data_IF_418377312729
#
_entry.id   IF_418377312729
#
_cell.length_a   1.000
_cell.length_b   1.000
_cell.length_c   1.000
_cell.angle_alpha   90.00
_cell.angle_beta   90.00
_cell.angle_gamma   90.00
#
_symmetry.space_group_name_H-M   'P 1'
#
loop_
_entity.id
_entity.type
_entity.pdbx_description
1 polymer ?
#
# COMPACT_ATOMS: atom_id res chain seq x y z
N UNK A 1 70.14 -20.51 1.78
CA UNK A 1 68.70 -20.49 1.74
C UNK A 1 68.22 -19.84 0.33
N UNK A 2 67.55 -20.20 -0.49
CA UNK A 2 67.53 -20.09 -1.64
C UNK A 2 66.30 -18.88 -2.18
N UNK A 3 67.13 -18.12 -2.68
CA UNK A 3 66.39 -16.56 -3.14
C UNK A 3 65.04 -16.42 -3.85
N UNK A 4 64.80 -18.03 -4.89
CA UNK A 4 63.88 -18.51 -5.53
C UNK A 4 62.39 -18.72 -4.64
N UNK A 5 62.78 -19.32 -3.55
CA UNK A 5 61.77 -19.67 -2.21
C UNK A 5 60.83 -18.24 -1.65
N UNK A 6 62.32 -17.38 -1.53
CA UNK A 6 61.47 -16.05 -0.73
C UNK A 6 60.89 -15.11 -1.74
N UNK A 7 60.95 -14.83 -3.07
CA UNK A 7 60.62 -14.37 -3.76
C UNK A 7 58.70 -14.72 -4.54
N UNK A 8 58.99 -16.38 -4.00
CA UNK A 8 57.79 -16.81 -4.35
C UNK A 8 56.93 -16.86 -3.45
N UNK A 9 57.34 -16.84 -2.23
CA UNK A 9 56.67 -16.54 -1.19
C UNK A 9 55.95 -14.82 -0.53
N UNK A 10 56.57 -14.11 -1.41
CA UNK A 10 56.32 -12.12 -1.07
C UNK A 10 55.38 -12.40 -2.52
N UNK A 11 55.64 -13.07 -3.68
CA UNK A 11 54.46 -12.70 -4.96
C UNK A 11 53.40 -13.43 -4.21
N UNK A 12 53.13 -14.80 -3.39
CA UNK A 12 52.56 -15.37 -3.23
C UNK A 12 51.38 -14.57 -1.40
N UNK A 13 51.95 -13.99 -0.85
CA UNK A 13 51.60 -13.25 0.18
C UNK A 13 51.17 -11.61 -0.21
N UNK A 14 52.00 -11.07 -1.32
CA UNK A 14 51.15 -9.86 -2.11
C UNK A 14 49.63 -10.36 -2.97
N UNK A 15 49.67 -12.09 -3.60
CA UNK A 15 48.32 -11.90 -4.80
C UNK A 15 47.26 -12.53 -3.35
N UNK A 16 47.32 -12.71 -1.83
CA UNK A 16 46.48 -13.22 -0.86
C UNK A 16 46.26 -11.64 -0.39
N UNK A 17 47.10 -10.86 0.13
CA UNK A 17 46.74 -9.82 0.19
C UNK A 17 46.01 -9.16 -0.82
N UNK A 18 46.19 -9.39 -2.34
CA UNK A 18 45.08 -8.36 -2.62
C UNK A 18 43.32 -9.09 -2.79
N UNK A 19 44.00 -10.11 -2.94
CA UNK A 19 42.58 -11.01 -3.02
C UNK A 19 41.80 -10.73 -1.58
N UNK A 20 42.16 -10.12 -0.78
CA UNK A 20 41.23 -10.17 0.96
C UNK A 20 41.06 -8.75 0.48
N UNK A 21 41.63 -7.95 -0.04
CA UNK A 21 40.94 -6.87 -0.17
C UNK A 21 40.03 -6.46 -1.57
N UNK A 22 39.49 -7.11 -2.01
CA UNK A 22 38.38 -6.77 -2.80
C UNK A 22 37.16 -6.48 -1.51
N UNK A 23 36.95 -5.39 -0.79
CA UNK A 23 35.43 -5.50 0.03
C UNK A 23 34.51 -5.39 -1.34
N UNK A 24 33.85 -6.42 -1.46
CA UNK A 24 32.83 -5.69 -2.35
C UNK A 24 32.21 -4.46 -2.40
N UNK A 25 32.16 -3.71 -3.39
CA UNK A 25 31.59 -3.16 -3.19
C UNK A 25 29.73 -2.82 -2.74
N UNK A 26 29.77 -1.74 -1.18
CA UNK A 26 28.05 -2.28 -1.33
C UNK A 26 27.74 -1.07 -2.55
N UNK A 27 26.60 -1.72 -2.96
CA UNK A 27 25.94 -1.43 -3.50
C UNK A 27 25.15 0.49 -3.25
N UNK A 28 25.91 1.31 -4.05
CA UNK A 28 25.95 2.66 -3.74
C UNK A 28 24.30 2.81 -4.16
N UNK A 29 23.86 3.06 -2.95
CA UNK A 29 22.18 3.82 -2.61
C UNK A 29 22.56 5.32 -3.88
N UNK A 30 21.89 5.01 -4.58
CA UNK A 30 21.48 6.63 -5.04
C UNK A 30 21.38 7.84 -3.97
N UNK A 31 21.94 8.83 -3.90
CA UNK A 31 21.80 9.87 -2.43
C UNK A 31 19.93 10.40 -2.83
N UNK A 32 20.18 10.17 -1.42
CA UNK A 32 18.56 9.90 -1.16
C UNK A 32 18.25 11.28 -1.12
N UNK A 33 16.74 12.22 -1.39
CA UNK A 33 16.64 13.64 -1.72
C UNK A 33 16.42 13.42 -0.12
N UNK A 34 16.93 14.64 0.16
CA UNK A 34 17.19 15.01 1.96
C UNK A 34 16.43 16.66 1.37
N UNK A 35 16.42 17.08 2.80
CA UNK A 35 16.06 18.37 3.17
C UNK A 35 14.73 18.38 2.72
N UNK A 36 13.61 17.71 3.70
CA UNK A 36 12.46 17.38 3.40
C UNK A 36 11.59 18.85 3.93
N UNK A 37 10.43 19.41 3.43
CA UNK A 37 9.34 20.24 3.98
C UNK A 37 8.32 19.66 4.44
N UNK A 38 7.98 19.69 5.30
CA UNK A 38 6.96 18.52 6.11
C UNK A 38 5.73 19.89 6.77
N UNK A 39 4.99 20.42 6.07
CA UNK A 39 4.51 21.67 6.55
C UNK A 39 3.13 20.91 7.95
N UNK A 40 2.97 21.16 9.09
CA UNK A 40 3.14 20.60 10.07
C UNK A 40 1.25 20.52 9.67
N UNK A 41 0.46 21.25 9.51
CA UNK A 41 -0.99 21.46 9.22
C UNK A 41 -1.72 20.13 8.18
N UNK A 42 -0.20 19.53 7.77
CA UNK A 42 -0.90 18.43 6.71
C UNK A 42 -0.72 17.03 6.78
N UNK A 43 0.16 17.19 8.01
CA UNK A 43 0.96 16.09 8.53
C UNK A 43 -0.13 15.17 9.17
N UNK A 44 -1.19 15.43 10.05
CA UNK A 44 -2.49 14.77 10.52
C UNK A 44 -3.45 14.93 9.70
N UNK A 45 -4.20 14.11 9.56
CA UNK A 45 -5.53 14.73 9.03
C UNK A 45 -6.36 15.80 10.40
N UNK A 46 -7.45 15.90 9.80
CA UNK A 46 -8.76 16.81 11.11
C UNK A 46 -9.14 15.66 12.08
N UNK A 47 -9.02 16.46 13.23
CA UNK A 47 -9.13 15.39 14.55
C UNK A 47 -10.38 14.57 14.41
N UNK A 48 -11.47 15.04 13.73
CA UNK A 48 -12.48 14.26 14.25
C UNK A 48 -12.38 13.31 12.38
N UNK A 49 -11.66 13.42 11.44
CA UNK A 49 -12.06 12.96 10.76
C UNK A 49 -11.64 11.69 10.76
N UNK A 50 -12.39 10.28 10.47
CA UNK A 50 -12.11 9.04 10.40
C UNK A 50 -11.28 8.85 9.32
N UNK A 51 -10.40 7.67 9.56
CA UNK A 51 -9.28 7.00 8.63
C UNK A 51 -10.19 5.82 7.94
N UNK A 52 -10.90 5.56 7.23
CA UNK A 52 -11.54 4.28 6.81
C UNK A 52 -11.38 3.59 5.54
N UNK A 53 -10.68 2.73 4.92
CA UNK A 53 -10.30 2.38 3.55
C UNK A 53 -12.31 1.37 3.17
N UNK A 54 -12.45 1.08 1.93
CA UNK A 54 -13.12 0.60 1.59
C UNK A 54 -11.92 -0.74 0.92
N UNK A 55 -12.76 -2.09 1.21
CA UNK A 55 -11.81 -2.77 0.84
C UNK A 55 -11.92 -3.82 -0.71
N UNK A 56 -11.31 -3.58 -1.63
CA UNK A 56 -11.22 -4.05 -2.72
C UNK A 56 -12.46 -4.84 -3.64
N UNK A 57 -12.61 -5.79 -2.66
CA UNK A 57 -13.07 -7.03 -2.59
C UNK A 57 -14.86 -7.39 -1.82
N UNK A 58 -15.29 -7.86 -2.40
CA UNK A 58 -16.88 -7.78 -1.56
C UNK A 58 -17.58 -6.78 -1.19
N UNK A 59 -18.59 -7.42 -0.75
CA UNK A 59 -19.58 -6.75 0.30
C UNK A 59 -19.55 -6.90 1.66
N UNK A 60 -20.21 -6.00 2.85
CA UNK A 60 -20.92 -6.28 4.03
C UNK A 60 -21.94 -6.53 4.50
N UNK A 61 -22.33 -7.47 5.13
CA UNK A 61 -23.55 -8.28 5.83
C UNK A 61 -24.15 -7.48 6.89
N UNK A 62 -22.71 -8.17 7.53
CA UNK A 62 -22.43 -7.99 8.80
C UNK A 62 -23.60 -9.27 9.81
N UNK A 63 -22.79 -10.58 9.00
CA UNK A 63 -23.46 -11.50 9.86
C UNK A 63 -22.39 -12.47 9.99
N UNK A 64 -22.74 -13.36 11.04
CA UNK A 64 -21.50 -13.64 11.73
C UNK A 64 -22.08 -15.40 11.91
N UNK A 65 -21.77 -16.71 11.16
CA UNK A 65 -22.41 -18.03 11.29
C UNK A 65 -21.83 -18.40 12.57
N UNK A 66 -22.54 -19.51 12.99
CA UNK A 66 -21.70 -20.60 14.22
C UNK A 66 -21.12 -21.30 13.44
N UNK A 67 -19.64 -21.69 13.75
CA UNK A 67 -18.67 -22.55 13.49
C UNK A 67 -19.38 -23.89 13.70
N UNK A 68 -19.80 -24.77 12.49
CA UNK A 68 -19.93 -26.08 12.89
C UNK A 68 -18.59 -26.99 12.77
N UNK A 69 -18.77 -27.53 13.56
CA UNK A 69 -17.59 -28.84 13.58
C UNK A 69 -18.41 -29.88 12.88
N UNK A 70 -17.85 -30.05 11.61
CA UNK A 70 -18.26 -31.66 11.51
C UNK A 70 -18.28 -32.82 12.21
N UNK A 71 -19.22 -33.08 12.61
CA UNK A 71 -19.73 -34.29 12.85
C UNK A 71 -19.89 -35.29 12.13
N UNK A 72 -19.10 -36.48 12.14
CA UNK A 72 -19.44 -37.45 11.07
C UNK A 72 -20.73 -38.68 11.15
N UNK A 73 -21.44 -38.02 12.38
CA UNK A 73 -22.37 -38.46 12.34
C UNK A 73 -23.59 -37.97 12.55
N UNK A 74 -24.78 -38.34 11.56
CA UNK A 74 -25.73 -37.33 12.23
C UNK A 74 -26.75 -37.00 10.80
N UNK A 75 -27.75 -36.59 10.58
CA UNK A 75 -28.64 -35.70 9.78
C UNK A 75 -28.65 -34.40 10.45
N UNK A 76 -27.88 -33.21 10.26
CA UNK A 76 -27.50 -32.21 10.26
C UNK A 76 -28.65 -31.23 9.54
N UNK A 77 -29.14 -30.75 10.23
CA UNK A 77 -30.79 -29.71 9.45
C UNK A 77 -29.78 -28.61 8.43
N UNK A 78 -29.96 -28.54 7.29
CA UNK A 78 -29.81 -28.16 6.09
C UNK A 78 -29.80 -26.37 6.38
N UNK A 79 -28.67 -25.80 5.91
CA UNK A 79 -29.15 -24.37 6.05
C UNK A 79 -27.71 -23.54 7.06
N UNK A 80 -27.45 -22.37 7.14
CA UNK A 80 -26.34 -21.48 8.00
C UNK A 80 -27.17 -21.20 9.02
N UNK A 81 -26.91 -21.42 10.51
CA UNK A 81 -26.96 -20.70 12.00
C UNK A 81 -26.79 -19.46 12.14
N UNK A 82 -27.19 -18.35 12.10
CA UNK A 82 -26.67 -16.84 12.08
C UNK A 82 -26.43 -17.12 14.21
N UNK A 83 -25.12 -17.19 14.57
CA UNK A 83 -24.52 -17.22 15.61
C UNK A 83 -24.57 -15.55 16.53
N UNK A 84 -24.62 -14.58 15.40
CA UNK A 84 -24.49 -12.88 16.04
C UNK A 84 -24.91 -12.49 14.86
N UNK A 85 -25.29 -11.19 15.18
CA UNK A 85 -25.25 -9.92 14.17
C UNK A 85 -25.05 -8.83 14.58
N UNK A 86 -24.11 -7.87 13.84
CA UNK A 86 -23.23 -7.15 13.53
C UNK A 86 -24.14 -5.60 13.70
N UNK A 87 -23.92 -5.26 15.08
CA UNK A 87 -24.83 -3.91 15.77
C UNK A 87 -25.12 -2.65 14.02
N UNK A 88 -25.45 -1.68 13.48
CA UNK A 88 -25.99 -1.15 12.64
C UNK A 88 -25.49 -1.53 11.12
N UNK A 89 -25.34 -3.05 10.94
CA UNK A 89 -25.22 -3.63 9.99
C UNK A 89 -26.52 -3.66 9.02
N UNK A 90 -26.54 -3.95 8.01
CA UNK A 90 -27.12 -4.14 6.55
C UNK A 90 -28.38 -5.80 7.17
N UNK A 91 -27.84 -6.53 7.93
CA UNK A 91 -28.37 -7.93 8.10
C UNK A 91 -29.50 -7.05 9.52
N UNK A 92 -28.95 -6.43 10.38
CA UNK A 92 -29.90 -5.67 11.17
C UNK A 92 -31.38 -5.13 10.47
N UNK A 93 -30.94 -4.16 9.73
CA UNK A 93 -31.93 -3.13 8.81
C UNK A 93 -32.97 -4.63 8.00
N UNK A 94 -32.37 -5.56 7.49
CA UNK A 94 -32.86 -6.67 6.75
C UNK A 94 -34.00 -7.22 8.43
N UNK A 95 -33.89 -7.16 9.45
CA UNK A 95 -34.40 -7.77 10.80
C UNK A 95 -34.42 -9.28 10.87
N UNK A 96 -32.47 -9.56 10.43
CA UNK A 96 -32.30 -10.52 10.44
C UNK A 96 -31.62 -10.78 11.99
N UNK A 97 -32.09 -11.90 12.51
CA UNK A 97 -31.64 -12.49 14.01
C UNK A 97 -30.55 -13.61 14.66
N UNK A 98 -29.44 -12.94 15.48
CA UNK A 98 -29.10 -14.38 16.32
C UNK A 98 -30.08 -15.73 16.42
N UNK A 99 -29.89 -17.29 16.01
CA UNK A 99 -30.69 -18.09 16.00
C UNK A 99 -31.56 -17.76 14.80
N UNK A 100 -31.56 -17.37 14.14
CA UNK A 100 -32.45 -17.25 12.44
C UNK A 100 -31.51 -18.70 11.64
N UNK A 101 -31.97 -19.42 10.94
CA UNK A 101 -31.29 -20.30 9.86
C UNK A 101 -32.17 -19.72 8.60
N UNK A 102 -30.70 -19.75 7.68
CA UNK A 102 -30.71 -19.15 6.14
C UNK A 102 -30.79 -20.60 5.70
N UNK A 103 -31.65 -20.51 4.80
CA UNK A 103 -31.91 -22.11 3.97
C UNK A 103 -31.08 -21.76 2.41
N UNK A 104 -31.68 -20.71 1.63
CA UNK A 104 -31.08 -20.09 0.66
C UNK A 104 -30.98 -19.13 0.42
N UNK A 105 -30.43 -18.40 -0.91
CA UNK A 105 -30.49 -17.27 -1.11
C UNK A 105 -30.48 -17.14 -2.48
N UNK A 106 -31.50 -15.84 -2.93
CA UNK A 106 -31.55 -15.73 -4.49
C UNK A 106 -30.27 -14.15 -4.35
N UNK A 107 -29.72 -14.70 -5.43
CA UNK A 107 -28.58 -13.85 -5.91
C UNK A 107 -28.56 -13.71 -7.55
N UNK A 108 -28.80 -12.75 -8.02
CA UNK A 108 -29.45 -12.40 -9.44
C UNK A 108 -30.15 -13.52 -10.11
N UNK A 109 -29.92 -13.87 -10.61
CA UNK A 109 -30.71 -14.54 -11.35
C UNK A 109 -30.97 -16.21 -10.87
N UNK A 110 -29.52 -16.84 -9.65
CA UNK A 110 -28.99 -17.84 -9.18
C UNK A 110 -29.99 -18.25 -8.21
N UNK A 111 -30.58 -19.50 -7.75
CA UNK A 111 -30.41 -19.96 -6.21
C UNK A 111 -30.00 -20.65 -5.70
N UNK A 112 -29.12 -19.97 -4.35
CA UNK A 112 -27.74 -20.71 -3.80
C UNK A 112 -28.13 -21.47 -2.45
N UNK A 113 -28.42 -22.46 -2.30
CA UNK A 113 -28.47 -23.60 -1.05
C UNK A 113 -27.43 -23.11 0.00
N UNK A 114 -27.65 -23.07 1.01
CA UNK A 114 -26.44 -21.84 1.98
C UNK A 114 -26.80 -23.04 2.93
N UNK A 115 -25.38 -24.50 2.74
CA UNK A 115 -25.08 -25.24 3.57
C UNK A 115 -23.67 -25.05 4.06
N UNK A 116 -22.88 -24.28 3.56
CA UNK A 116 -21.45 -23.88 4.22
C UNK A 116 -21.42 -22.11 4.35
N UNK A 117 -20.70 -21.62 5.08
CA UNK A 117 -20.13 -20.25 5.40
C UNK A 117 -19.71 -20.03 3.65
N UNK A 118 -18.99 -20.76 3.35
CA UNK A 118 -18.40 -20.51 1.79
C UNK A 118 -19.18 -20.09 0.71
N UNK A 119 -20.39 -20.43 1.03
CA UNK A 119 -21.61 -20.39 0.08
C UNK A 119 -22.02 -18.95 0.23
N UNK A 120 -22.09 -18.60 1.35
CA UNK A 120 -22.62 -17.17 2.15
C UNK A 120 -21.18 -16.39 1.47
N UNK A 121 -20.35 -16.70 1.83
CA UNK A 121 -18.65 -15.76 1.58
C UNK A 121 -18.63 -15.50 -0.18
N UNK A 122 -19.02 -16.66 -0.78
CA UNK A 122 -19.31 -16.52 -2.44
C UNK A 122 -20.20 -14.97 -3.04
N UNK A 123 -21.52 -15.31 -2.09
CA UNK A 123 -21.92 -14.06 -2.73
C UNK A 123 -21.64 -12.55 -2.20
N UNK A 124 -20.99 -12.58 -0.97
CA UNK A 124 -20.36 -11.33 -0.29
C UNK A 124 -19.05 -10.95 -1.11
N UNK A 125 -18.47 -12.15 -1.57
CA UNK A 125 -17.08 -11.26 -2.33
C UNK A 125 -17.56 -10.96 -3.83
N UNK A 126 -18.87 -11.69 -4.70
CA UNK A 126 -18.99 -11.66 -5.62
C UNK A 126 -20.19 -10.25 -5.90
N UNK A 127 -20.93 -10.25 -5.00
CA UNK A 127 -21.92 -8.69 -5.03
C UNK A 127 -21.14 -7.84 -4.81
N UNK A 128 -22.23 -6.71 -5.84
CA UNK A 128 -22.00 -5.42 -5.76
C UNK A 128 -22.69 -4.26 -4.81
N UNK A 129 -21.90 -3.23 -4.24
CA UNK A 129 -22.63 -2.47 -3.13
C UNK A 129 -24.15 -1.61 -3.76
N UNK A 130 -24.92 -1.84 -2.85
CA UNK A 130 -26.10 -1.63 -3.01
C UNK A 130 -27.23 -3.10 -3.91
N UNK A 131 -26.35 -4.02 -4.23
CA UNK A 131 -27.19 -5.45 -4.68
C UNK A 131 -27.97 -6.07 -3.43
N UNK A 132 -29.23 -6.41 -4.05
CA UNK A 132 -30.18 -7.20 -3.53
C UNK A 132 -30.34 -8.21 -3.06
N UNK A 133 -30.11 -9.07 -2.09
CA UNK A 133 -30.29 -10.74 -2.07
C UNK A 133 -31.40 -11.45 -1.65
N UNK A 134 -32.34 -11.74 -1.42
CA UNK A 134 -33.42 -12.24 -0.93
C UNK A 134 -33.18 -13.93 -0.27
N UNK A 135 -33.34 -13.77 0.73
CA UNK A 135 -32.91 -14.78 1.63
C UNK A 135 -34.40 -15.40 1.59
N UNK A 136 -33.98 -16.95 2.20
CA UNK A 136 -35.12 -17.98 2.75
C UNK A 136 -34.64 -18.13 3.73
N UNK A 137 -35.40 -17.91 5.22
CA UNK A 137 -35.03 -18.66 6.24
C UNK A 137 -35.92 -19.08 7.29
N UNK A 138 -35.20 -20.01 8.18
CA UNK A 138 -36.33 -20.64 9.54
C UNK A 138 -36.00 -19.62 10.91
N UNK A 139 -36.99 -19.35 11.29
CA UNK A 139 -37.09 -18.48 12.72
C UNK A 139 -37.61 -19.37 13.51
N UNK A 140 -37.32 -20.41 14.45
CA UNK A 140 -37.55 -20.88 15.56
C UNK A 140 -38.45 -22.20 14.29
N UNK A 141 -40.02 -22.61 14.39
CA UNK A 141 -40.75 -23.15 13.57
C UNK A 141 -41.33 -22.47 12.39
N UNK A 142 -41.07 -21.16 11.91
CA UNK A 142 -41.49 -20.67 10.96
C UNK A 142 -40.60 -20.05 9.80
N UNK A 143 -41.00 -20.49 8.78
CA UNK A 143 -40.33 -20.00 7.38
C UNK A 143 -40.52 -18.58 7.07
N UNK A 144 -39.71 -17.83 6.95
CA UNK A 144 -40.05 -16.12 6.40
C UNK A 144 -38.87 -16.31 5.22
N UNK A 145 -39.32 -14.90 4.80
CA UNK A 145 -38.24 -14.45 3.45
C UNK A 145 -37.92 -12.93 4.19
N UNK A 146 -36.87 -12.68 4.07
CA UNK A 146 -35.98 -11.26 3.63
C UNK A 146 -34.95 -10.74 2.79
N UNK A 147 -35.17 -9.66 2.95
CA UNK A 147 -34.48 -9.10 1.63
C UNK A 147 -33.09 -8.22 2.31
N UNK A 148 -31.95 -8.61 2.42
CA UNK A 148 -31.11 -7.70 2.63
C UNK A 148 -30.17 -7.36 1.50
N UNK A 149 -29.75 -5.71 1.30
CA UNK A 149 -29.04 -4.89 0.93
C UNK A 149 -27.95 -4.69 1.22
N UNK A 150 -26.46 -5.08 0.85
CA UNK A 150 -25.52 -5.53 0.32
C UNK A 150 -24.76 -3.93 0.92
N UNK A 151 -23.70 -3.45 1.30
CA UNK A 151 -22.53 -2.29 1.22
C UNK A 151 -21.13 -2.99 1.18
N UNK A 152 -20.76 -1.94 0.68
CA UNK A 152 -19.67 -1.88 0.72
C UNK A 152 -18.52 -2.36 1.69
N UNK A 153 -17.53 -3.46 1.50
CA UNK A 153 -17.09 -3.67 2.85
C UNK A 153 -15.87 -2.84 3.08
N UNK A 154 -16.03 -2.27 4.65
CA UNK A 154 -14.96 -1.34 4.57
C UNK A 154 -13.90 -2.09 6.21
N UNK A 155 -13.07 -1.20 5.99
CA UNK A 155 -12.00 -1.38 7.29
C UNK A 155 -13.05 -1.06 8.55
N UNK A 156 -12.68 -2.69 9.44
CA UNK A 156 -13.71 -2.33 10.56
C UNK A 156 -13.68 -1.58 11.77
N UNK A 157 -12.55 -0.57 11.76
CA UNK A 157 -12.65 0.41 12.47
C UNK A 157 -11.69 1.76 11.91
N UNK A 158 -12.43 2.92 12.41
CA UNK A 158 -11.76 3.75 12.05
C UNK A 158 -10.31 4.10 12.71
N UNK A 159 -9.17 4.51 12.03
CA UNK A 159 -8.12 4.73 12.39
C UNK A 159 -7.85 5.84 12.54
N UNK A 160 -6.94 6.11 14.16
CA UNK A 160 -6.63 6.99 14.17
C UNK A 160 -5.02 8.21 13.72
N UNK A 161 -4.36 7.07 13.15
CA UNK A 161 -2.99 7.05 12.28
C UNK A 161 -3.37 6.96 10.82
N UNK A 162 -2.74 8.02 10.23
CA UNK A 162 -2.76 7.56 8.32
C UNK A 162 -1.42 6.75 8.72
N UNK A 163 -1.54 6.13 7.74
CA UNK A 163 -0.82 5.43 6.96
C UNK A 163 0.25 6.68 5.85
N UNK A 164 1.64 6.19 6.10
CA UNK A 164 2.35 7.48 5.32
C UNK A 164 3.55 6.85 4.15
N UNK A 165 4.10 7.39 2.99
CA UNK A 165 4.48 6.58 2.38
C UNK A 165 5.61 7.31 1.96
N UNK A 166 7.21 7.70 1.73
CA UNK A 166 8.11 8.39 1.49
C UNK A 166 8.98 7.73 0.24
N UNK A 167 8.52 8.29 -0.73
CA UNK A 167 9.77 8.16 -1.90
C UNK A 167 10.69 9.39 -2.19
N UNK A 168 11.93 8.81 -1.48
CA UNK A 168 13.27 9.55 -1.47
C UNK A 168 13.93 9.70 -2.93
N UNK A 169 13.88 8.43 -3.84
CA UNK A 169 14.87 8.21 -4.56
C UNK A 169 14.29 9.00 -6.07
N UNK A 170 13.54 8.61 -6.64
CA UNK A 170 12.99 10.01 -7.27
C UNK A 170 12.10 10.92 -7.82
N UNK A 171 10.85 10.84 -6.91
CA UNK A 171 10.04 12.26 -6.78
C UNK A 171 10.42 13.08 -5.42
N UNK A 172 11.03 12.50 -4.65
CA UNK A 172 10.60 13.37 -3.07
C UNK A 172 10.09 13.61 -2.65
N UNK A 173 9.13 12.91 -2.09
CA UNK A 173 7.83 12.97 -1.68
C UNK A 173 7.41 12.21 -0.48
N UNK A 174 6.29 12.99 0.11
CA UNK A 174 6.05 12.13 1.76
C UNK A 174 4.06 12.53 1.22
N UNK A 175 3.66 11.62 1.42
CA UNK A 175 1.88 11.13 1.30
C UNK A 175 1.44 10.44 2.57
N UNK A 176 0.51 10.93 2.64
CA UNK A 176 -0.49 10.20 3.53
C UNK A 176 -1.93 9.69 3.17
N UNK A 177 -2.40 8.57 3.41
CA UNK A 177 -4.05 8.59 3.40
C UNK A 177 -4.78 9.45 3.83
N UNK A 178 -5.70 9.22 2.85
CA UNK A 178 -6.86 10.86 2.94
C UNK A 178 -8.08 10.23 4.01
N UNK A 179 -8.53 10.98 4.53
CA UNK A 179 -9.43 10.61 5.38
C UNK A 179 -10.73 9.88 4.59
N UNK A 180 -12.29 10.10 5.28
CA UNK A 180 -13.17 9.32 4.75
C UNK A 180 -13.97 10.56 4.00
N UNK A 181 -14.04 11.96 4.58
CA UNK A 181 -14.60 12.65 4.68
C UNK A 181 -13.74 13.33 2.73
N UNK A 182 -12.41 13.89 2.91
CA UNK A 182 -11.55 14.06 1.80
C UNK A 182 -11.91 13.14 0.65
N UNK A 183 -11.73 11.88 0.57
CA UNK A 183 -11.84 10.38 -0.42
C UNK A 183 -13.50 11.33 -0.63
N UNK A 184 -14.51 11.06 0.17
CA UNK A 184 -15.68 11.30 -0.31
C UNK A 184 -15.87 12.84 -1.34
N UNK A 185 -15.51 14.00 -0.48
CA UNK A 185 -15.64 15.15 -1.12
C UNK A 185 -14.87 14.94 -3.02
N UNK A 186 -14.06 14.11 -2.46
CA UNK A 186 -13.56 13.84 -4.19
C UNK A 186 -14.60 13.09 -5.37
N UNK A 187 -15.54 12.50 -4.52
CA UNK A 187 -16.05 11.45 -5.43
C UNK A 187 -15.65 10.03 -5.24
N UNK A 188 -14.22 9.70 -4.31
CA UNK A 188 -13.96 8.59 -4.24
C UNK A 188 -14.42 7.45 -2.97
N UNK A 189 -14.17 6.17 -3.23
CA UNK A 189 -15.17 5.55 -2.06
C UNK A 189 -13.61 5.97 -1.32
N UNK A 190 -14.26 5.21 0.61
CA UNK A 190 -13.55 5.73 1.75
C UNK A 190 -11.69 5.35 1.68
N UNK A 191 -11.27 6.03 1.89
CA UNK A 191 -9.72 6.38 2.15
C UNK A 191 -8.87 6.37 0.84
N UNK A 192 -9.69 5.94 -0.42
CA UNK A 192 -9.15 6.66 -1.78
C UNK A 192 -8.40 8.04 -1.97
N UNK A 193 -7.47 7.71 -2.37
CA UNK A 193 -6.34 8.91 -3.03
C UNK A 193 -5.86 9.07 -1.61
N UNK A 194 -4.51 9.79 -2.14
CA UNK A 194 -3.48 10.54 -1.23
C UNK A 194 -3.21 11.61 -1.18
N UNK A 195 -2.72 12.52 0.08
CA UNK A 195 -2.63 13.79 0.54
C UNK A 195 -0.87 13.91 0.00
N UNK A 196 -0.26 14.84 -0.28
CA UNK A 196 0.89 15.10 -0.57
C UNK A 196 1.17 16.04 0.65
N UNK A 197 1.85 15.60 1.79
CA UNK A 197 2.03 15.99 2.80
C UNK A 197 3.33 16.47 2.69
N UNK A 198 4.45 16.09 2.27
CA UNK A 198 5.85 16.66 2.01
C UNK A 198 6.45 16.31 0.59
N UNK A 199 7.62 17.31 0.64
CA UNK A 199 8.43 17.12 -0.89
C UNK A 199 9.63 17.73 0.17
N UNK A 200 10.69 16.94 -0.57
CA UNK A 200 12.49 17.61 -0.58
C UNK A 200 12.50 18.57 -1.78
N UNK A 201 13.45 19.35 -0.64
CA UNK A 201 14.02 21.10 -1.16
C UNK A 201 14.61 20.39 -2.44
N UNK A 202 14.73 19.33 -3.42
CA UNK A 202 14.97 19.39 -4.49
C UNK A 202 14.34 17.94 -5.01
N UNK A 203 13.04 18.05 -4.79
CA UNK A 203 12.03 17.44 -5.43
C UNK A 203 11.89 17.93 -7.14
N UNK A 204 12.02 17.18 -7.94
CA UNK A 204 11.32 17.58 -9.12
C UNK A 204 10.07 17.98 -9.35
N UNK A 205 8.89 17.67 -8.38
CA UNK A 205 7.78 17.70 -8.61
C UNK A 205 7.54 19.04 -7.94
N UNK A 206 8.62 19.86 -7.45
CA UNK A 206 8.57 21.27 -6.89
C UNK A 206 8.29 21.96 -8.18
N UNK A 207 8.59 21.67 -8.97
CA UNK A 207 8.24 22.47 -10.48
C UNK A 207 6.97 21.84 -11.32
N UNK A 208 6.23 21.26 -10.68
CA UNK A 208 4.67 20.78 -11.01
C UNK A 208 4.12 21.86 -10.22
N UNK A 209 2.62 22.06 -10.60
CA UNK A 209 1.65 22.75 -10.14
C UNK A 209 1.23 22.13 -8.58
N UNK A 210 1.42 21.00 -8.38
CA UNK A 210 1.04 19.99 -7.23
C UNK A 210 1.65 20.94 -5.95
N UNK A 211 1.10 21.06 -4.82
CA UNK A 211 0.96 21.79 -3.72
C UNK A 211 0.75 20.71 -2.60
N UNK A 212 1.61 21.25 -1.30
CA UNK A 212 1.01 20.26 -0.29
C UNK A 212 -0.61 20.33 -0.05
N UNK A 213 -1.27 19.47 0.66
CA UNK A 213 -2.44 19.45 1.08
C UNK A 213 -3.26 18.85 -0.46
N UNK A 214 -2.78 19.22 -1.72
CA UNK A 214 -3.17 18.03 -2.98
C UNK A 214 -3.75 16.65 -2.59
N UNK A 215 -5.24 16.47 -3.14
CA UNK A 215 -5.82 14.86 -2.67
C UNK A 215 -5.14 14.10 -4.54
N UNK A 216 -3.79 13.20 -3.91
CA UNK A 216 -3.48 12.79 -5.50
C UNK A 216 -4.22 11.50 -5.79
N UNK A 217 -4.70 11.55 -6.97
CA UNK A 217 -6.63 10.65 -6.92
C UNK A 217 -6.22 9.45 -8.01
N UNK A 218 -5.05 9.71 -9.14
CA UNK A 218 -4.71 8.20 -9.90
C UNK A 218 -3.32 9.41 -10.54
N UNK A 219 -2.65 8.05 -11.00
CA UNK A 219 -1.19 7.94 -11.57
C UNK A 219 -1.39 6.88 -12.66
N UNK A 220 -1.00 8.18 -13.61
CA UNK A 220 -0.80 7.82 -15.54
C UNK A 220 -2.46 6.94 -16.04
N UNK A 221 -3.75 7.96 -15.26
CA UNK A 221 -5.01 6.98 -15.11
C UNK A 221 -5.46 5.91 -14.05
N UNK A 222 -4.36 5.49 -13.37
CA UNK A 222 -4.73 4.66 -12.59
C UNK A 222 -4.84 5.07 -11.12
N UNK A 223 -6.32 4.63 -10.77
CA UNK A 223 -6.45 5.26 -9.78
C UNK A 223 -5.50 4.45 -8.22
N UNK A 224 -5.59 5.88 -7.24
CA UNK A 224 -4.60 5.53 -6.20
C UNK A 224 -5.56 5.27 -4.88
N UNK A 225 -5.44 4.16 -3.97
CA UNK A 225 -6.10 3.85 -3.33
C UNK A 225 -5.24 3.48 -1.79
N UNK A 226 -3.77 3.66 -2.29
CA UNK A 226 -3.09 3.57 -0.93
C UNK A 226 -2.19 4.07 -1.37
N UNK A 227 -1.26 5.04 0.08
CA UNK A 227 0.51 5.58 -0.04
C UNK A 227 1.32 4.45 -0.76
N UNK A 228 1.58 3.56 -0.83
CA UNK A 228 2.39 2.93 -1.27
C UNK A 228 2.29 1.83 -2.78
N UNK A 229 0.88 2.38 -3.47
CA UNK A 229 0.50 2.33 -4.83
C UNK A 229 1.27 3.61 -5.73
N UNK A 230 1.08 4.86 -5.16
CA UNK A 230 1.61 5.68 -5.38
C UNK A 230 3.58 5.28 -5.42
N UNK A 231 3.65 5.23 -4.91
CA UNK A 231 5.42 4.85 -4.35
C UNK A 231 5.72 4.24 -5.26
N UNK A 232 5.05 2.70 -5.20
CA UNK A 232 5.01 1.41 -6.30
C UNK A 232 5.33 1.71 -8.10
N UNK A 233 4.17 2.78 -8.12
CA UNK A 233 4.37 3.40 -9.67
C UNK A 233 5.24 3.97 -10.03
N UNK A 234 5.71 4.86 -9.25
CA UNK A 234 6.95 5.93 -9.51
C UNK A 234 8.34 5.27 -9.55
N UNK A 235 8.30 4.25 -8.48
CA UNK A 235 9.42 2.95 -8.70
C UNK A 235 9.40 2.58 -9.74
N UNK A 236 8.15 2.11 -10.23
CA UNK A 236 7.92 1.18 -11.79
C UNK A 236 8.17 2.21 -12.92
N UNK A 237 8.07 3.40 -13.09
CA UNK A 237 7.69 4.22 -13.79
C UNK A 237 9.73 4.02 -14.56
N UNK A 238 9.51 4.36 -15.86
CA UNK A 238 10.80 4.54 -16.62
C UNK A 238 11.44 5.82 -16.28
N UNK A 239 12.78 5.98 -16.50
CA UNK A 239 13.52 6.90 -16.11
C UNK A 239 13.43 8.00 -16.85
N UNK A 240 13.01 8.26 -18.38
CA UNK A 240 13.09 9.47 -19.08
C UNK A 240 11.68 9.72 -19.40
N UNK A 241 10.22 8.70 -18.48
CA UNK A 241 8.87 9.39 -18.44
C UNK A 241 8.51 9.95 -17.39
N UNK A 242 8.04 10.79 -17.70
CA UNK A 242 7.44 11.53 -16.60
C UNK A 242 5.67 10.92 -16.05
N UNK A 243 5.29 11.06 -15.38
CA UNK A 243 4.27 10.75 -14.38
C UNK A 243 3.30 11.53 -14.76
N UNK A 244 1.87 11.16 -15.31
CA UNK A 244 0.82 12.11 -15.47
C UNK A 244 0.28 11.66 -14.04
N UNK A 245 -0.29 12.98 -12.89
CA UNK A 245 -1.17 12.84 -11.83
C UNK A 245 -2.29 13.52 -11.65
N UNK A 246 -3.48 12.72 -11.51
CA UNK A 246 -4.69 13.30 -11.03
C UNK A 246 -4.54 13.91 -9.65
N UNK A 247 -4.85 15.17 -9.63
CA UNK A 247 -5.39 15.34 -8.30
C UNK A 247 -6.62 16.61 -8.19
N UNK A 248 -6.69 16.41 -6.98
CA UNK A 248 -8.25 17.75 -6.73
C UNK A 248 -7.64 18.35 -5.71
N UNK A 249 -7.82 19.98 -6.04
CA UNK A 249 -7.66 21.04 -5.02
C UNK A 249 -9.07 22.09 -5.45
N UNK A 250 -9.09 22.42 -4.21
CA UNK A 250 -10.44 22.94 -3.76
C UNK A 250 -12.37 22.26 -4.59
N UNK A 251 -12.16 21.54 -4.59
CA UNK A 251 -13.44 20.73 -4.87
C UNK A 251 -13.12 20.72 -6.37
N UNK A 252 -12.15 20.87 -7.46
CA UNK A 252 -11.77 20.99 -8.85
C UNK A 252 -11.38 19.33 -9.34
N UNK A 253 -11.28 18.91 -10.03
CA UNK A 253 -10.02 17.87 -10.35
C UNK A 253 -9.34 18.27 -11.18
N UNK A 254 -8.30 18.04 -11.46
CA UNK A 254 -7.15 18.63 -12.27
C UNK A 254 -6.05 17.52 -12.70
N UNK A 255 -4.90 17.83 -13.52
CA UNK A 255 -4.22 16.85 -14.01
C UNK A 255 -2.82 17.53 -14.29
N UNK A 256 -1.44 17.20 -13.63
CA UNK A 256 0.01 17.49 -13.60
C UNK A 256 1.33 16.35 -14.19
N UNK A 257 1.33 16.47 -15.22
CA UNK A 257 2.56 16.03 -15.46
C UNK A 257 4.34 16.14 -14.74
N UNK A 258 4.68 15.23 -14.44
CA UNK A 258 5.38 15.47 -12.90
C UNK A 258 6.41 14.42 -13.75
N UNK A 259 7.72 15.66 -13.43
CA UNK A 259 9.07 14.84 -13.95
C UNK A 259 9.25 13.64 -12.62
N UNK A 260 10.49 12.85 -13.50
CA UNK A 260 11.24 11.74 -11.91
C UNK A 260 12.86 12.01 -12.49
N UNK A 261 13.18 12.64 -11.62
CA UNK A 261 14.74 12.16 -11.00
C UNK A 261 15.36 11.11 -11.79
N UNK A 262 16.06 11.30 -12.88
CA UNK A 262 16.50 10.02 -13.93
C UNK A 262 17.94 9.32 -12.99
N UNK A 263 18.47 10.00 -11.45
CA UNK A 263 19.72 9.61 -11.11
C UNK A 263 19.20 7.71 -10.86
N UNK A 264 20.55 7.84 -11.86
CA UNK A 264 20.94 6.56 -11.87
C UNK A 264 22.24 6.16 -10.59
N UNK A 265 21.80 5.05 -10.38
CA UNK A 265 23.27 4.38 -9.16
C UNK A 265 24.35 4.89 -9.68
N UNK A 266 24.79 5.45 -9.12
CA UNK A 266 26.15 5.98 -9.28
C UNK A 266 26.89 5.31 -8.08
N UNK A 267 28.22 5.09 -8.55
CA UNK A 267 29.41 4.63 -7.04
C UNK A 267 29.35 5.86 -6.24
N UNK A 268 29.44 5.67 -4.97
CA UNK A 268 29.84 6.18 -3.73
C UNK A 268 31.44 6.06 -3.38
N UNK A 269 31.28 5.14 -3.02
CA UNK A 269 32.94 4.46 -2.82
C UNK A 269 33.29 3.74 -3.70
N UNK A 270 34.76 4.07 -4.45
CA UNK A 270 35.78 2.59 -4.28
C UNK A 270 37.02 2.84 -3.90
N UNK A 271 37.55 2.26 -3.39
CA UNK A 271 38.64 2.30 -3.29
C UNK A 271 39.56 0.95 -2.94
N UNK A 272 40.73 0.93 -2.99
CA UNK A 272 41.92 -0.61 -2.67
C UNK A 272 42.63 0.07 -1.73
N UNK A 273 42.55 -1.08 -0.22
CA UNK A 273 42.83 -0.29 0.79
C UNK A 273 44.59 -0.54 0.80
N UNK A 274 45.07 0.90 0.97
CA UNK A 274 46.36 1.71 1.36
C UNK A 274 46.97 1.96 -0.31
N UNK A 275 46.35 1.76 -1.34
CA UNK A 275 46.45 2.12 -2.73
C UNK A 275 46.02 3.69 -3.23
N UNK A 276 44.24 3.66 -3.26
CA UNK A 276 43.46 4.27 -3.67
C UNK A 276 42.06 3.98 -3.12
N UNK A 277 41.11 5.82 -3.07
CA UNK A 277 40.22 5.78 -2.45
C UNK A 277 39.52 7.00 -3.22
N UNK A 278 38.34 6.82 -3.83
CA UNK A 278 37.45 7.64 -3.87
C UNK A 278 35.90 7.29 -3.64
N UNK A 279 35.75 8.58 -3.04
CA UNK A 279 34.29 9.24 -2.77
C UNK A 279 33.85 9.97 -3.29
N UNK A 280 32.26 10.04 -3.56
CA UNK A 280 31.47 10.93 -3.98
C UNK A 280 30.53 11.10 -3.88
N UNK A 281 29.79 12.14 -3.80
CA UNK A 281 28.22 12.77 -3.51
C UNK A 281 28.03 13.58 -4.50
N UNK A 282 26.62 14.16 -4.47
CA UNK A 282 25.90 15.33 -5.17
C UNK A 282 26.99 16.49 -4.96
N UNK A 283 27.22 16.40 -4.05
CA UNK A 283 28.17 18.38 -3.90
C UNK A 283 29.26 18.25 -3.42
N UNK A 284 30.12 16.50 -3.78
CA UNK A 284 31.91 16.80 -3.06
C UNK A 284 32.05 15.74 -3.49
N UNK A 285 33.19 15.58 -4.48
CA UNK A 285 34.08 14.56 -5.14
C UNK A 285 35.49 14.64 -4.17
N UNK A 286 35.82 13.25 -3.43
CA UNK A 286 37.34 13.21 -2.75
C UNK A 286 37.70 12.46 -3.66
N UNK A 287 38.61 12.41 -3.62
CA UNK A 287 40.23 11.19 -3.65
C UNK A 287 41.61 10.98 -2.94
N UNK A 288 41.83 9.90 -2.52
CA UNK A 288 42.97 10.14 -1.78
C UNK A 288 43.60 8.67 -2.63
N UNK A 289 45.19 8.88 -2.57
CA UNK A 289 45.83 7.72 -2.94
C UNK A 289 47.51 7.52 -2.21
N UNK A 290 47.85 6.60 -2.50
CA UNK A 290 49.02 6.35 -1.11
C UNK A 290 49.09 6.58 0.14
N UNK A 291 48.45 5.90 0.59
CA UNK A 291 48.20 5.91 2.11
C UNK A 291 47.10 7.39 2.04
N UNK A 292 46.75 8.04 1.42
CA UNK A 292 46.58 9.38 2.16
C UNK A 292 47.60 10.61 1.81
N UNK A 293 48.99 10.50 1.18
CA UNK A 293 49.90 11.42 1.20
C UNK A 293 49.20 12.57 -0.21
N UNK A 294 48.82 11.87 -1.47
CA UNK A 294 47.90 12.67 -2.41
C UNK A 294 46.67 12.48 -2.39
N UNK A 295 45.67 14.14 -1.61
CA UNK A 295 44.29 13.90 -2.08
C UNK A 295 43.90 15.21 -2.40
N UNK A 296 42.84 15.04 -2.71
CA UNK A 296 41.64 16.81 -3.77
C UNK A 296 40.09 16.67 -3.36
#
# INVERSE_FOLDING_TARGET
MDASKQTRLLITLLCTLTLCACRAAAPLSSPELTDWEEPAEWMHPPQDEPLRKELPNGCFSGLQFASRSRSLEGDQPAGLEIASVIENSPAIAAGLRSGDRLLEARWRERTIALDAVSDWREIELGADPQERIRLNLERGSRSMDAELVLVARLAPAPRSEPVRDRESMRAGILVREATEAQSRAAGLPPGAGVILIGMARSSPWRRSELRFGDLLTSVDGQRIDHPSRLVQAIRAAKPDRGLSIGYQRDGELRTADVPLSTRERGMREVGIPLVFSWSGSVQRTQWSALIGLLSW
#
